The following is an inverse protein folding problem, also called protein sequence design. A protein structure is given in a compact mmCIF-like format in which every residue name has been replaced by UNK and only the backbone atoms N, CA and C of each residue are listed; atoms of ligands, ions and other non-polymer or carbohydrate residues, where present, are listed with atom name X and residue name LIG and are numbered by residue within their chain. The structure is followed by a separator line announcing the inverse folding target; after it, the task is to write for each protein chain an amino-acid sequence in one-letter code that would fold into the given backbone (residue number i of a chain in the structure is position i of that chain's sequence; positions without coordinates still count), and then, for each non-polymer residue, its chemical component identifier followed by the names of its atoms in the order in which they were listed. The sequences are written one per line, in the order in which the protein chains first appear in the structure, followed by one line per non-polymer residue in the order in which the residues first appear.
data_IF_342028210724
#
_entry.id   IF_342028210724
#
_cell.length_a   1.000
_cell.length_b   1.000
_cell.length_c   1.000
_cell.angle_alpha   90.00
_cell.angle_beta   90.00
_cell.angle_gamma   90.00
#
_symmetry.space_group_name_H-M   'P 1'
#
loop_
_entity.id
_entity.type
_entity.pdbx_description
1 polymer ?
#
# COMPACT_ATOMS: atom_id res chain seq x y z
N UNK A 1 1.75 -26.22 5.27
CA UNK A 1 1.45 -26.22 6.88
C UNK A 1 0.54 -25.27 7.45
N UNK A 2 0.39 -25.32 8.79
CA UNK A 2 -0.79 -24.50 9.11
C UNK A 2 -0.04 -22.90 10.15
N UNK A 3 -0.20 -22.21 9.27
CA UNK A 3 0.26 -21.07 10.50
C UNK A 3 -1.00 -20.29 11.50
N UNK A 4 -0.62 -20.07 12.59
CA UNK A 4 -1.53 -19.30 13.21
C UNK A 4 -1.09 -18.00 13.85
N UNK A 5 -1.57 -16.86 13.75
CA UNK A 5 -1.38 -15.96 14.61
C UNK A 5 -2.66 -15.67 15.53
N UNK A 6 -2.10 -15.99 17.07
CA UNK A 6 -3.31 -15.55 17.35
C UNK A 6 -2.65 -14.97 19.18
N UNK A 7 -3.43 -13.97 18.99
CA UNK A 7 -3.50 -13.00 20.54
C UNK A 7 -5.07 -12.20 20.84
N UNK A 8 -5.76 -11.66 21.96
CA UNK A 8 -6.60 -10.88 21.95
C UNK A 8 -6.82 -10.05 20.63
N UNK A 9 -5.77 -9.41 20.21
CA UNK A 9 -6.66 -8.52 18.98
C UNK A 9 -6.47 -8.74 17.99
N UNK A 10 -5.73 -10.28 17.32
CA UNK A 10 -5.96 -10.45 16.05
C UNK A 10 -5.83 -12.16 16.05
N UNK A 11 -6.79 -13.19 15.60
CA UNK A 11 -7.02 -14.72 15.40
C UNK A 11 -6.65 -15.09 13.77
N UNK A 12 -5.95 -14.78 13.11
CA UNK A 12 -6.10 -15.02 11.88
C UNK A 12 -5.09 -16.87 11.56
N UNK A 13 -5.67 -17.49 10.72
CA UNK A 13 -5.25 -18.91 10.38
C UNK A 13 -5.15 -18.69 8.94
N UNK A 14 -3.62 -19.39 8.92
CA UNK A 14 -3.44 -19.24 7.08
C UNK A 14 -3.03 -21.01 7.00
N UNK A 15 -3.18 -21.62 5.83
CA UNK A 15 -2.66 -22.87 5.08
C UNK A 15 -1.92 -22.53 3.52
N UNK A 16 -1.23 -23.00 3.37
CA UNK A 16 -0.35 -22.65 1.89
C UNK A 16 -0.17 -23.89 1.39
N UNK A 17 -0.02 -24.11 0.20
CA UNK A 17 0.48 -25.38 -1.05
C UNK A 17 1.56 -25.76 -0.28
N UNK A 18 1.94 -26.73 -1.29
CA UNK A 18 3.67 -27.18 -1.39
C UNK A 18 4.67 -26.64 -1.50
N UNK A 19 4.16 -25.50 -2.39
CA UNK A 19 5.60 -24.78 -3.02
C UNK A 19 5.80 -23.54 -2.19
N UNK A 20 4.52 -23.44 -1.18
CA UNK A 20 4.42 -22.11 -0.58
C UNK A 20 3.41 -21.04 -0.61
N UNK A 21 2.75 -21.21 -1.39
CA UNK A 21 2.10 -20.02 -1.95
C UNK A 21 0.75 -20.01 -1.38
N UNK A 22 0.17 -19.27 -0.25
CA UNK A 22 -0.99 -18.83 0.39
C UNK A 22 -2.31 -19.55 -0.44
N UNK A 23 -2.91 -20.57 0.15
CA UNK A 23 -4.12 -20.99 0.00
C UNK A 23 -5.18 -20.59 0.32
N UNK A 24 -4.88 -20.44 2.20
CA UNK A 24 -6.33 -20.15 2.70
C UNK A 24 -5.83 -19.03 3.90
N UNK A 25 -6.27 -17.77 3.62
CA UNK A 25 -6.66 -17.09 4.88
C UNK A 25 -8.14 -16.74 6.04
N UNK A 26 -8.20 -17.11 6.95
CA UNK A 26 -9.52 -16.88 8.24
C UNK A 26 -8.83 -16.01 9.06
N UNK A 27 -10.07 -14.75 9.16
CA UNK A 27 -10.06 -14.62 10.49
C UNK A 27 -11.21 -15.50 11.68
N UNK A 28 -11.18 -15.76 12.36
CA UNK A 28 -11.57 -16.67 13.59
C UNK A 28 -12.26 -15.52 14.18
N UNK A 29 -12.33 -14.23 14.56
CA UNK A 29 -12.81 -13.16 15.43
C UNK A 29 -13.90 -12.77 14.21
N UNK A 30 -13.97 -12.74 12.94
CA UNK A 30 -14.84 -12.33 12.03
C UNK A 30 -15.64 -13.36 11.60
N UNK A 31 -15.35 -14.52 11.80
CA UNK A 31 -15.87 -15.99 10.87
C UNK A 31 -15.82 -15.69 9.70
N UNK A 32 -14.55 -14.88 9.06
CA UNK A 32 -14.72 -14.43 7.51
C UNK A 32 -13.34 -15.29 6.72
N UNK A 33 -13.24 -15.38 5.97
CA UNK A 33 -12.43 -16.53 5.35
C UNK A 33 -11.98 -15.93 3.70
N UNK A 34 -11.09 -16.41 3.39
CA UNK A 34 -10.58 -15.84 1.98
C UNK A 34 -9.58 -17.46 1.38
N UNK A 35 -9.99 -17.63 0.19
CA UNK A 35 -9.22 -18.62 -0.84
C UNK A 35 -8.46 -17.81 -1.94
N UNK A 36 -7.38 -18.32 -2.31
CA UNK A 36 -6.63 -18.04 -3.34
C UNK A 36 -5.64 -18.96 -4.01
N UNK A 37 -6.33 -18.49 -5.64
CA UNK A 37 -5.21 -19.73 -6.29
C UNK A 37 -4.75 -18.77 -7.61
N UNK A 38 -4.00 -19.43 -8.09
CA UNK A 38 -2.34 -19.27 -8.67
C UNK A 38 -2.90 -19.56 -9.72
N UNK A 39 -2.16 -19.34 -10.99
CA UNK A 39 -1.62 -19.70 -12.12
C UNK A 39 -0.33 -20.60 -12.34
N UNK A 40 0.02 -21.34 -13.25
CA UNK A 40 1.50 -22.03 -13.32
C UNK A 40 2.49 -21.53 -13.15
N UNK A 41 2.44 -20.04 -13.30
CA UNK A 41 3.64 -19.28 -12.26
C UNK A 41 3.87 -18.72 -11.12
N UNK A 42 2.65 -19.36 -10.31
CA UNK A 42 2.48 -18.65 -9.16
C UNK A 42 2.12 -17.35 -9.16
N UNK A 43 1.67 -16.78 -9.98
CA UNK A 43 0.70 -15.28 -10.20
C UNK A 43 -0.97 -15.63 -9.74
N UNK A 44 -1.27 -14.84 -8.51
CA UNK A 44 -2.51 -14.41 -8.17
C UNK A 44 -3.60 -14.54 -9.07
N UNK A 45 -4.82 -15.12 -9.34
CA UNK A 45 -5.56 -15.37 -10.58
C UNK A 45 -7.18 -14.87 -9.77
N UNK A 46 -7.16 -15.47 -8.18
CA UNK A 46 -8.93 -15.55 -8.01
C UNK A 46 -8.14 -14.78 -6.08
N UNK A 47 -9.27 -14.35 -5.43
CA UNK A 47 -9.47 -13.86 -4.09
C UNK A 47 -10.55 -14.28 -4.14
N UNK A 48 -11.34 -15.22 -3.43
CA UNK A 48 -12.61 -15.40 -3.06
C UNK A 48 -12.35 -15.33 -1.35
N UNK A 49 -13.72 -13.75 -1.36
CA UNK A 49 -13.66 -13.97 -0.10
C UNK A 49 -15.19 -14.22 0.89
N UNK A 50 -14.97 -15.25 1.41
CA UNK A 50 -16.25 -15.11 2.30
C UNK A 50 -16.71 -14.58 3.82
N UNK A 51 -17.88 -14.23 3.69
CA UNK A 51 -17.99 -13.19 4.88
C UNK A 51 -19.29 -13.63 6.05
N UNK A 52 -19.28 -13.38 7.31
CA UNK A 52 -20.62 -13.53 7.89
C UNK A 52 -21.60 -12.97 7.21
N UNK A 53 -22.92 -13.80 7.38
CA UNK A 53 -24.16 -13.03 7.12
C UNK A 53 -24.30 -13.16 5.67
N UNK A 54 -23.80 -13.24 4.55
CA UNK A 54 -24.84 -14.66 3.96
C UNK A 54 -24.67 -13.41 2.38
N UNK A 55 -24.15 -12.31 1.81
CA UNK A 55 -23.74 -11.49 0.57
C UNK A 55 -23.29 -12.53 -0.68
N UNK A 56 -23.51 -13.49 -0.18
CA UNK A 56 -22.22 -14.86 -1.37
C UNK A 56 -20.80 -14.31 -1.18
N UNK A 57 -19.59 -14.98 -1.68
CA UNK A 57 -18.42 -14.49 -1.91
C UNK A 57 -18.52 -13.18 -2.97
N UNK A 58 -17.47 -12.39 -2.43
CA UNK A 58 -16.72 -11.37 -3.01
C UNK A 58 -15.63 -11.85 -3.56
N UNK A 59 -15.65 -11.70 -5.18
CA UNK A 59 -14.31 -12.48 -5.68
C UNK A 59 -13.75 -11.13 -6.88
N UNK A 60 -12.42 -11.12 -6.68
CA UNK A 60 -11.45 -10.75 -7.46
C UNK A 60 -10.65 -11.74 -8.13
N UNK A 61 -11.08 -11.21 -9.58
CA UNK A 61 -10.10 -11.75 -10.53
C UNK A 61 -9.06 -11.50 -11.15
N UNK A 62 -8.04 -11.73 -11.30
CA UNK A 62 -7.11 -11.48 -12.11
C UNK A 62 -6.36 -11.60 -13.26
N UNK A 63 -5.88 -11.20 -14.25
CA UNK A 63 -5.47 -11.80 -15.81
C UNK A 63 -3.82 -11.74 -15.98
N UNK A 64 -3.26 -12.14 -16.65
CA UNK A 64 -1.75 -11.51 -16.59
C UNK A 64 -1.84 -12.53 -18.39
N UNK A 65 -0.66 -11.33 -19.12
CA UNK A 65 -0.20 -12.07 -20.18
C UNK A 65 1.37 -12.73 -20.33
N UNK A 66 1.75 -13.18 -21.26
CA UNK A 66 2.99 -13.99 -21.20
C UNK A 66 3.81 -12.90 -21.00
N UNK A 67 4.13 -11.19 -20.85
CA UNK A 67 5.39 -10.58 -20.03
C UNK A 67 5.09 -9.74 -19.16
N UNK A 68 4.28 -11.39 -18.51
CA UNK A 68 3.78 -10.87 -16.71
C UNK A 68 2.90 -9.63 -16.12
N UNK A 69 2.27 -8.82 -16.95
CA UNK A 69 1.43 -7.88 -17.38
C UNK A 69 0.36 -8.43 -16.76
N UNK A 70 -0.46 -7.42 -16.07
CA UNK A 70 -2.00 -7.53 -15.78
C UNK A 70 -3.00 -7.13 -16.85
N UNK A 71 -3.48 -8.02 -17.40
CA UNK A 71 -3.92 -7.65 -18.31
C UNK A 71 -5.70 -7.40 -18.10
N UNK A 72 -6.12 -7.84 -16.79
CA UNK A 72 -7.06 -7.36 -16.30
C UNK A 72 -7.11 -7.61 -14.75
N UNK A 73 -7.98 -6.79 -14.25
CA UNK A 73 -8.24 -6.97 -12.90
C UNK A 73 -9.65 -6.68 -12.75
N UNK A 74 -11.03 -7.24 -12.01
CA UNK A 74 -12.16 -7.18 -11.74
C UNK A 74 -12.60 -5.87 -11.43
N UNK A 75 -11.92 -5.76 -10.25
CA UNK A 75 -11.88 -4.03 -9.85
C UNK A 75 -11.67 -2.59 -10.42
N UNK A 76 -11.03 -2.89 -11.38
CA UNK A 76 -10.10 -1.90 -12.24
C UNK A 76 -10.62 -1.83 -13.50
N UNK A 77 -10.40 -3.18 -14.30
CA UNK A 77 -11.22 -3.32 -15.64
C UNK A 77 -9.72 -4.21 -16.46
N UNK A 78 -9.84 -3.65 -17.99
CA UNK A 78 -8.52 -4.00 -18.88
C UNK A 78 -7.83 -3.23 -18.69
N UNK A 79 -6.15 -3.33 -19.13
CA UNK A 79 -5.25 -2.69 -18.82
C UNK A 79 -4.18 -2.91 -20.40
N UNK A 80 -4.09 -1.51 -20.31
CA UNK A 80 -2.94 -1.18 -21.88
C UNK A 80 -1.91 -1.05 -21.91
N UNK A 81 -1.14 -0.96 -22.63
CA UNK A 81 0.32 -0.90 -22.16
C UNK A 81 1.13 -0.95 -23.84
N UNK A 82 2.13 -0.33 -24.53
CA UNK A 82 2.58 0.37 -25.43
C UNK A 82 2.64 1.57 -25.93
N UNK A 83 1.45 2.48 -24.91
CA UNK A 83 0.85 3.49 -25.56
C UNK A 83 1.81 4.85 -25.09
N UNK A 84 1.08 5.73 -25.74
CA UNK A 84 2.15 6.69 -26.03
C UNK A 84 1.42 7.96 -25.50
N UNK A 85 2.25 9.30 -24.64
CA UNK A 85 1.68 10.23 -24.26
C UNK A 85 3.13 11.48 -24.43
N UNK A 86 2.18 12.64 -24.34
CA UNK A 86 3.09 13.75 -24.80
C UNK A 86 4.03 13.31 -25.40
N UNK A 87 4.34 12.69 -26.59
CA UNK A 87 5.48 12.21 -27.52
C UNK A 87 6.31 10.93 -26.89
N UNK A 88 6.52 10.45 -25.37
CA UNK A 88 6.62 9.47 -25.05
C UNK A 88 6.12 8.16 -24.62
N UNK A 89 6.96 6.77 -25.46
CA UNK A 89 5.94 5.79 -25.22
C UNK A 89 6.46 4.85 -23.90
N UNK A 90 5.67 4.53 -23.27
CA UNK A 90 5.62 3.85 -21.97
C UNK A 90 6.45 2.29 -22.01
N UNK A 91 6.61 1.93 -23.32
CA UNK A 91 6.92 0.68 -23.31
C UNK A 91 6.27 -0.75 -22.70
N UNK A 92 6.82 -1.44 -22.89
CA UNK A 92 6.21 -3.08 -22.81
C UNK A 92 5.20 -3.02 -21.62
N UNK A 93 5.46 -2.56 -20.53
CA UNK A 93 5.42 -3.10 -18.91
C UNK A 93 4.81 -1.81 -18.35
N UNK A 94 4.71 -0.38 -18.53
CA UNK A 94 4.07 0.44 -18.07
C UNK A 94 2.89 0.21 -18.76
N UNK A 95 2.35 0.61 -17.57
CA UNK A 95 0.44 1.04 -17.58
C UNK A 95 0.26 2.22 -18.64
N UNK A 96 -0.39 2.57 -19.60
CA UNK A 96 -0.91 3.52 -20.08
C UNK A 96 -2.11 3.77 -20.12
N UNK A 97 -2.94 2.92 -20.05
CA UNK A 97 -4.42 2.85 -19.95
C UNK A 97 -5.12 1.69 -19.01
N UNK A 98 -6.43 2.31 -18.72
CA UNK A 98 -7.47 1.46 -17.88
C UNK A 98 -8.35 1.28 -18.91
N UNK A 99 -9.73 0.86 -18.90
CA UNK A 99 -10.67 0.85 -19.31
C UNK A 99 -12.02 -0.43 -18.58
N UNK A 100 -12.78 0.50 -18.05
CA UNK A 100 -13.91 -0.18 -17.45
C UNK A 100 -14.11 -0.08 -15.83
N UNK A 101 -14.14 -0.80 -15.11
CA UNK A 101 -14.54 0.24 -13.41
C UNK A 101 -13.71 0.97 -13.48
N UNK A 102 -12.42 1.28 -13.89
CA UNK A 102 -11.47 2.56 -14.18
C UNK A 102 -11.17 2.92 -15.24
N UNK A 103 -11.26 4.20 -15.77
CA UNK A 103 -11.29 4.56 -16.72
C UNK A 103 -9.95 5.38 -16.47
N UNK A 104 -8.83 5.24 -17.33
CA UNK A 104 -7.85 6.24 -16.96
C UNK A 104 -6.57 6.04 -17.48
N UNK A 105 -5.97 7.38 -17.88
CA UNK A 105 -4.73 7.44 -18.81
C UNK A 105 -3.47 7.72 -18.26
N UNK A 106 -2.51 6.91 -18.48
CA UNK A 106 -1.20 6.78 -17.65
C UNK A 106 -0.28 7.06 -18.40
N UNK A 107 0.54 8.43 -17.95
CA UNK A 107 1.83 8.84 -19.01
C UNK A 107 3.05 9.02 -18.41
N UNK A 108 3.94 8.65 -18.46
CA UNK A 108 5.55 8.88 -18.39
C UNK A 108 6.46 9.57 -18.69
N UNK A 109 7.48 9.17 -17.99
CA UNK A 109 8.72 9.92 -18.86
C UNK A 109 9.66 8.71 -19.03
N UNK A 110 10.80 9.47 -19.74
CA UNK A 110 11.78 8.69 -21.04
C UNK A 110 12.81 7.72 -19.61
N UNK A 111 12.65 8.09 -18.71
CA UNK A 111 13.57 6.97 -17.78
C UNK A 111 11.87 6.16 -16.69
N UNK A 112 10.52 5.99 -17.36
CA UNK A 112 9.77 5.21 -17.22
C UNK A 112 9.07 5.82 -16.06
N UNK A 113 9.21 7.02 -15.77
CA UNK A 113 8.63 7.22 -14.10
C UNK A 113 7.15 7.69 -14.70
N UNK A 114 6.12 7.06 -13.89
CA UNK A 114 4.76 7.72 -14.08
C UNK A 114 4.43 9.48 -13.45
N UNK A 115 4.77 10.20 -14.76
CA UNK A 115 4.13 11.38 -14.34
C UNK A 115 2.74 12.13 -14.45
N UNK A 116 1.74 11.36 -14.66
CA UNK A 116 0.37 11.68 -14.92
C UNK A 116 -0.76 10.39 -14.71
N UNK A 117 -1.60 9.93 -14.35
CA UNK A 117 -2.64 9.12 -14.16
C UNK A 117 -3.52 8.93 -12.59
N UNK A 118 -4.65 8.55 -13.40
CA UNK A 118 -5.74 8.14 -12.33
C UNK A 118 -6.25 9.92 -11.66
N UNK A 119 -5.91 11.00 -12.53
CA UNK A 119 -6.35 11.88 -11.69
C UNK A 119 -5.04 12.84 -10.94
N UNK A 120 -3.99 11.88 -10.85
CA UNK A 120 -2.98 12.66 -9.99
C UNK A 120 -1.82 13.03 -10.61
N UNK A 121 -0.98 14.21 -10.21
CA UNK A 121 0.16 14.23 -11.06
C UNK A 121 1.24 13.81 -10.55
N UNK A 122 2.69 13.82 -11.16
CA UNK A 122 3.74 13.49 -10.18
C UNK A 122 5.05 13.62 -10.82
N UNK A 123 5.29 14.48 -9.69
CA UNK A 123 7.22 14.91 -10.66
C UNK A 123 8.00 14.52 -9.29
N UNK A 124 9.27 13.93 -9.93
CA UNK A 124 10.56 13.23 -9.65
C UNK A 124 11.71 14.17 -9.95
N UNK A 125 12.17 13.67 -8.97
CA UNK A 125 13.74 14.58 -8.74
C UNK A 125 14.70 13.81 -9.68
N UNK A 126 15.84 14.26 -9.78
CA UNK A 126 16.88 13.62 -10.64
C UNK A 126 17.21 12.26 -10.63
N UNK A 127 17.21 11.82 -9.62
CA UNK A 127 17.36 9.97 -9.19
C UNK A 127 16.10 9.77 -9.35
N UNK A 128 15.14 9.37 -10.27
CA UNK A 128 14.23 9.17 -10.36
C UNK A 128 13.23 8.55 -8.80
N UNK A 129 12.97 9.14 -8.00
CA UNK A 129 12.38 9.56 -6.35
C UNK A 129 11.17 10.52 -6.63
N UNK A 130 9.80 10.51 -6.28
CA UNK A 130 9.29 11.29 -6.20
C UNK A 130 9.21 12.18 -5.26
N UNK A 131 8.81 13.48 -5.35
CA UNK A 131 9.22 14.53 -4.40
C UNK A 131 7.68 15.40 -4.49
N UNK A 132 6.40 15.47 -5.46
CA UNK A 132 5.59 15.50 -5.69
C UNK A 132 4.20 14.81 -5.95
N UNK A 133 3.41 14.66 -4.96
CA UNK A 133 2.25 13.59 -6.02
C UNK A 133 1.10 14.40 -5.44
N UNK A 134 0.47 15.29 -6.49
CA UNK A 134 -0.76 15.95 -6.60
C UNK A 134 -1.84 15.22 -6.93
N UNK A 135 -2.94 15.09 -6.06
CA UNK A 135 -4.17 14.53 -6.48
C UNK A 135 -5.62 14.55 -7.31
N UNK A 136 -4.84 16.60 -6.98
CA UNK A 136 -6.33 17.69 -7.26
C UNK A 136 -6.92 18.30 -6.15
N UNK A 137 -6.89 17.39 -4.96
CA UNK A 137 -7.47 17.43 -3.82
C UNK A 137 -6.47 17.34 -2.63
N UNK A 138 -5.84 16.49 -3.14
CA UNK A 138 -4.23 16.84 -1.79
C UNK A 138 -3.24 16.21 -2.62
N UNK A 139 -1.89 17.00 -1.53
CA UNK A 139 -0.99 16.68 -1.94
C UNK A 139 -0.17 16.01 -0.82
N UNK A 140 0.82 15.16 -1.48
CA UNK A 140 2.26 14.71 -0.44
C UNK A 140 3.36 15.14 -1.67
N UNK A 141 4.64 16.03 -0.62
CA UNK A 141 5.50 16.75 -0.87
C UNK A 141 6.84 15.85 -0.20
N UNK A 142 7.93 15.50 -0.45
CA UNK A 142 9.12 14.69 -0.31
C UNK A 142 10.27 15.43 -0.33
N UNK A 143 11.01 15.81 0.95
CA UNK A 143 12.41 15.75 0.67
C UNK A 143 13.23 15.31 0.72
N UNK A 144 14.53 15.04 0.70
CA UNK A 144 15.54 13.56 0.58
C UNK A 144 16.81 14.50 0.91
N UNK A 145 17.38 13.77 1.94
CA UNK A 145 19.04 13.87 2.01
C UNK A 145 20.05 13.74 1.39
N UNK A 146 21.37 14.22 1.34
CA UNK A 146 22.26 13.86 0.17
C UNK A 146 22.40 12.02 0.04
N UNK A 147 21.86 11.57 0.98
CA UNK A 147 21.52 10.08 1.12
C UNK A 147 20.85 9.54 0.30
N UNK A 148 19.73 10.55 0.10
CA UNK A 148 19.17 10.44 -1.20
C UNK A 148 17.22 9.58 -0.18
N UNK A 149 17.89 9.26 1.30
CA UNK A 149 16.82 8.89 2.51
C UNK A 149 15.52 10.50 2.73
N UNK A 150 14.27 9.98 2.72
CA UNK A 150 13.70 10.54 3.20
C UNK A 150 13.87 11.71 3.73
N UNK A 151 13.93 12.70 4.38
CA UNK A 151 13.86 13.58 5.65
C UNK A 151 12.82 14.32 6.16
N UNK A 152 12.02 14.83 5.25
CA UNK A 152 10.83 15.17 5.41
C UNK A 152 9.70 15.29 4.74
N UNK A 153 8.50 14.64 4.70
CA UNK A 153 6.98 14.60 3.98
C UNK A 153 6.12 15.52 4.49
N UNK A 154 5.29 15.85 3.71
CA UNK A 154 4.31 17.49 3.54
C UNK A 154 3.16 16.69 3.54
N UNK A 155 1.79 16.50 3.72
CA UNK A 155 0.72 16.10 3.27
C UNK A 155 0.08 17.25 3.14
N UNK A 156 -0.81 17.75 2.51
CA UNK A 156 -1.98 18.88 2.29
C UNK A 156 -3.00 18.72 1.61
N UNK A 157 -3.97 18.81 2.47
CA UNK A 157 -5.57 19.22 1.97
C UNK A 157 -5.99 20.98 2.23
N UNK A 158 -7.20 20.87 1.60
CA UNK A 158 -7.73 22.26 1.44
C UNK A 158 -7.61 23.31 2.48
N UNK A 159 -7.50 21.90 4.04
CA UNK A 159 -7.82 23.34 5.24
C UNK A 159 -6.70 22.20 6.37
N UNK A 160 -5.96 21.41 5.88
CA UNK A 160 -5.24 20.35 6.59
C UNK A 160 -3.81 20.67 5.93
N UNK A 161 -2.85 20.32 6.99
CA UNK A 161 -0.90 20.00 6.64
C UNK A 161 -0.88 19.65 7.55
N UNK A 162 -0.17 18.02 7.35
CA UNK A 162 0.94 17.63 8.27
C UNK A 162 2.13 17.65 7.61
N UNK A 163 3.27 17.88 8.50
CA UNK A 163 4.35 18.13 8.45
C UNK A 163 5.13 16.80 8.74
N UNK A 164 5.52 16.02 8.47
CA UNK A 164 6.70 14.60 9.20
C UNK A 164 8.12 14.95 9.02
N UNK A 165 9.09 14.98 9.65
CA UNK A 165 10.30 14.80 9.66
C UNK A 165 10.98 13.61 10.21
N UNK A 166 11.66 12.66 9.50
CA UNK A 166 12.11 11.50 9.94
C UNK A 166 14.18 11.51 10.51
N UNK A 167 14.21 10.90 11.43
CA UNK A 167 15.38 10.41 11.60
C UNK A 167 15.44 8.72 11.62
N UNK A 168 16.45 8.56 10.58
CA UNK A 168 16.76 7.00 10.87
C UNK A 168 16.15 5.59 11.24
N UNK A 169 14.56 6.13 10.47
CA UNK A 169 13.97 4.75 10.19
C UNK A 169 12.82 5.33 12.07
N UNK A 170 13.67 5.17 13.03
CA UNK A 170 12.88 4.97 14.31
C UNK A 170 12.20 6.18 14.61
N UNK A 171 12.29 7.30 14.26
CA UNK A 171 11.63 8.78 15.06
C UNK A 171 11.09 9.53 14.30
N UNK A 172 9.59 10.05 14.06
CA UNK A 172 9.24 11.06 13.23
C UNK A 172 8.53 12.03 14.27
N UNK A 173 8.99 13.41 13.79
CA UNK A 173 8.03 15.12 14.34
C UNK A 173 7.20 14.72 13.53
N UNK A 174 6.01 15.09 13.60
CA UNK A 174 4.71 15.07 13.52
C UNK A 174 4.08 16.76 14.17
N UNK A 175 4.34 17.66 12.67
CA UNK A 175 3.40 18.74 12.99
C UNK A 175 1.96 18.78 11.90
N UNK A 176 1.43 19.49 12.94
CA UNK A 176 -0.57 19.10 12.51
C UNK A 176 -0.79 20.91 12.35
N UNK A 177 -1.86 21.39 11.60
CA UNK A 177 -1.72 22.77 11.23
C UNK A 177 -1.98 23.23 12.28
N UNK A 178 -2.60 22.63 13.34
CA UNK A 178 -2.78 23.62 14.74
C UNK A 178 -1.93 23.80 15.21
N UNK A 179 -0.81 23.84 14.75
CA UNK A 179 0.62 23.87 15.96
C UNK A 179 1.06 22.52 16.68
N UNK A 180 0.21 21.56 16.55
CA UNK A 180 0.77 20.78 17.51
C UNK A 180 1.62 19.80 17.65
N UNK A 181 2.63 19.68 18.00
CA UNK A 181 3.97 18.92 17.64
C UNK A 181 3.47 17.56 18.14
N UNK A 182 4.12 16.33 17.63
CA UNK A 182 4.10 14.80 18.17
C UNK A 182 5.31 14.30 17.17
N UNK A 183 5.88 13.34 18.72
CA UNK A 183 7.49 12.64 18.76
C UNK A 183 6.98 11.31 18.49
N UNK A 184 7.22 10.62 17.90
CA UNK A 184 6.92 9.07 17.52
C UNK A 184 8.43 8.81 17.42
N UNK A 185 8.24 7.46 18.26
CA UNK A 185 9.59 6.71 18.55
C UNK A 185 9.04 5.16 18.28
N UNK A 186 9.53 4.81 17.26
CA UNK A 186 9.32 3.44 17.10
C UNK A 186 10.12 2.37 17.61
N UNK A 187 9.88 1.50 18.10
CA UNK A 187 10.97 0.25 18.90
C UNK A 187 10.45 -0.88 18.23
N UNK A 188 11.72 -0.88 17.40
CA UNK A 188 11.87 -1.70 16.41
C UNK A 188 10.18 -1.80 15.43
N UNK A 189 9.73 -3.02 14.90
CA UNK A 189 8.66 -2.87 14.31
C UNK A 189 7.39 -3.21 14.75
N UNK A 190 7.41 -3.48 16.72
CA UNK A 190 6.32 -3.61 17.44
C UNK A 190 6.04 -2.65 18.12
N UNK A 191 6.29 -1.78 18.64
CA UNK A 191 5.69 -0.71 18.68
C UNK A 191 5.47 0.43 18.15
N UNK A 192 4.75 2.07 18.46
CA UNK A 192 4.58 3.07 18.68
C UNK A 192 4.76 4.02 19.78
N UNK A 193 5.35 4.69 20.37
CA UNK A 193 5.99 5.54 21.67
C UNK A 193 5.37 6.70 21.10
N UNK A 194 4.11 7.73 21.99
CA UNK A 194 4.17 8.93 21.09
C UNK A 194 3.43 9.85 22.20
N UNK A 195 4.83 11.27 22.28
CA UNK A 195 4.37 11.97 22.97
C UNK A 195 4.39 13.25 22.15
N UNK A 196 3.16 14.07 22.65
CA UNK A 196 2.41 14.95 22.28
C UNK A 196 2.82 16.43 23.26
N UNK A 197 3.61 17.26 22.93
CA UNK A 197 3.81 18.46 23.37
C UNK A 197 2.43 19.33 24.04
N UNK A 198 3.12 19.71 25.17
CA UNK A 198 1.90 20.12 26.34
C UNK A 198 1.14 18.66 27.04
N UNK A 199 1.25 17.87 26.51
CA UNK A 199 0.41 16.64 27.39
C UNK A 199 1.51 16.00 28.13
N UNK A 200 1.10 15.55 29.50
CA UNK A 200 2.08 14.84 30.83
C UNK A 200 2.89 13.54 30.76
N UNK A 201 2.00 13.02 29.77
CA UNK A 201 1.63 11.37 29.21
C UNK A 201 2.38 10.89 27.78
N UNK A 202 2.34 9.99 28.32
CA UNK A 202 3.14 9.03 26.91
C UNK A 202 2.25 8.44 26.36
N UNK A 203 1.96 8.14 25.06
CA UNK A 203 0.53 6.67 24.57
C UNK A 203 2.03 5.70 24.13
N UNK A 204 1.58 4.56 24.29
CA UNK A 204 2.02 3.62 24.04
C UNK A 204 1.30 2.77 22.85
N UNK A 205 1.37 2.35 22.24
CA UNK A 205 0.38 1.47 21.01
C UNK A 205 1.43 0.56 19.97
N UNK A 206 0.80 -0.89 20.78
CA UNK A 206 1.64 -2.01 19.98
C UNK A 206 1.08 -2.66 18.30
N UNK A 207 1.61 -2.64 17.59
CA UNK A 207 1.43 -3.23 16.43
C UNK A 207 1.36 -4.26 16.02
N UNK A 208 0.28 -5.14 16.17
CA UNK A 208 -0.13 -6.53 15.73
C UNK A 208 0.07 -6.81 14.03
N UNK A 209 0.44 -7.89 13.50
CA UNK A 209 1.05 -7.53 12.05
C UNK A 209 0.64 -9.09 11.29
N UNK A 210 -0.01 -9.20 10.74
CA UNK A 210 0.06 -10.35 9.74
C UNK A 210 1.42 -10.70 9.10
N UNK A 211 0.95 -12.47 8.38
CA UNK A 211 2.68 -13.06 7.65
C UNK A 211 2.80 -12.24 6.77
N UNK A 212 2.10 -11.01 6.16
CA UNK A 212 3.08 -10.20 5.42
C UNK A 212 3.95 -8.58 6.06
N UNK A 213 3.47 -8.88 7.54
CA UNK A 213 3.70 -7.76 8.30
C UNK A 213 3.28 -6.60 8.01
N UNK A 214 1.72 -6.39 7.93
CA UNK A 214 1.25 -5.68 7.44
C UNK A 214 0.14 -5.14 9.25
N UNK A 215 0.14 -3.87 9.50
CA UNK A 215 -0.37 -3.67 10.49
C UNK A 215 -2.22 -4.29 10.50
N UNK A 216 -2.76 -4.94 11.18
CA UNK A 216 -3.90 -5.37 11.36
C UNK A 216 -4.81 -4.78 12.20
N UNK A 217 -4.10 -4.68 13.51
CA UNK A 217 -4.91 -4.05 14.37
C UNK A 217 -3.31 -3.43 15.35
N UNK A 218 -4.15 -2.62 16.64
CA UNK A 218 -3.28 -2.19 17.64
C UNK A 218 -3.89 -1.92 18.80
N UNK A 219 -2.77 -1.74 19.92
CA UNK A 219 -3.38 -2.40 21.57
C UNK A 219 -2.82 -0.86 22.16
N UNK A 220 -3.62 -0.46 23.16
CA UNK A 220 -2.86 0.05 24.21
C UNK A 220 -2.01 -0.30 24.74
N UNK A 221 -1.47 0.40 26.04
CA UNK A 221 -0.76 -0.47 27.38
C UNK A 221 -1.62 -0.98 28.00
N UNK A 222 -2.76 -1.40 28.39
CA UNK A 222 -3.29 -2.21 28.67
C UNK A 222 -3.63 -3.73 28.25
N UNK A 223 -3.33 -3.64 26.89
CA UNK A 223 -3.60 -4.96 25.74
C UNK A 223 -5.17 -4.31 25.15
N UNK A 224 -6.04 -3.21 25.29
CA UNK A 224 -7.36 -2.92 24.46
C UNK A 224 -7.27 -3.08 23.13
N UNK A 225 -7.66 -3.30 22.36
CA UNK A 225 -7.88 -2.67 21.03
C UNK A 225 -8.07 -1.40 20.69
N UNK A 226 -7.49 -0.82 20.11
CA UNK A 226 -8.19 0.92 20.07
C UNK A 226 -8.37 0.60 18.43
N UNK A 227 -7.45 0.13 17.53
CA UNK A 227 -7.62 0.14 15.79
C UNK A 227 -7.41 -1.28 14.96
N UNK A 228 -8.58 -1.31 14.33
CA UNK A 228 -8.14 -2.68 13.33
C UNK A 228 -7.89 -2.11 12.08
N UNK A 229 -7.67 -2.59 11.13
CA UNK A 229 -7.32 -3.06 9.78
C UNK A 229 -7.23 -3.81 8.91
N UNK A 230 -7.41 -3.64 7.59
CA UNK A 230 -7.19 -4.88 6.90
C UNK A 230 -7.58 -4.24 5.72
N UNK A 231 -6.59 -5.12 4.60
CA UNK A 231 -6.04 -5.05 3.34
C UNK A 231 -6.45 -5.86 2.20
N UNK A 232 -6.77 -5.96 0.95
CA UNK A 232 -6.95 -6.72 -0.11
C UNK A 232 -5.42 -7.11 -0.42
N UNK A 233 -5.17 -8.59 -1.20
CA UNK A 233 -4.21 -8.90 -1.75
C UNK A 233 -3.03 -7.87 -2.28
N UNK A 234 -3.53 -6.45 -2.66
CA UNK A 234 -2.63 -5.60 -3.18
C UNK A 234 -2.53 -4.61 -2.48
N UNK A 235 -2.74 -4.42 -1.24
CA UNK A 235 -2.35 -3.47 -0.04
C UNK A 235 -3.66 -2.86 0.33
N UNK A 236 -4.66 -2.45 -0.62
CA UNK A 236 -5.84 -1.42 -0.88
C UNK A 236 -6.15 -2.08 1.01
N UNK A 237 -6.35 -0.44 1.58
CA UNK A 237 -7.37 -0.39 2.76
C UNK A 237 -8.92 -0.42 2.46
N UNK A 238 -9.33 -1.97 3.38
CA UNK A 238 -10.84 -2.27 3.09
C UNK A 238 -11.23 -2.05 4.91
N UNK A 239 -12.80 -2.06 5.02
CA UNK A 239 -13.17 -2.28 5.85
C UNK A 239 -12.90 -3.13 6.97
N UNK A 240 -13.32 -3.12 8.65
CA UNK A 240 -12.61 -4.20 8.94
C UNK A 240 -13.31 -5.40 9.11
N UNK A 241 -14.97 -5.10 8.53
CA UNK A 241 -15.74 -6.32 7.98
C UNK A 241 -15.28 -6.87 6.55
N UNK A 242 -14.09 -6.72 6.20
CA UNK A 242 -13.41 -7.29 5.16
C UNK A 242 -14.06 -7.22 3.66
N UNK A 243 -15.38 -5.70 3.79
CA UNK A 243 -15.86 -5.39 2.41
C UNK A 243 -14.81 -4.17 1.81
N UNK A 244 -15.21 -3.91 0.17
CA UNK A 244 -14.50 -2.97 0.21
C UNK A 244 -14.86 -1.68 0.62
N UNK A 245 -14.12 -1.02 1.14
CA UNK A 245 -14.43 0.61 1.48
C UNK A 245 -14.55 1.72 0.96
N UNK A 246 -15.92 2.21 -0.04
CA UNK A 246 -16.07 3.36 -0.58
C UNK A 246 -14.80 4.14 -0.87
N UNK A 247 -14.30 4.93 0.53
CA UNK A 247 -13.49 5.76 0.79
C UNK A 247 -12.13 5.35 1.69
N UNK A 248 -11.25 4.90 0.74
CA UNK A 248 -9.78 4.18 1.64
C UNK A 248 -9.45 5.49 2.52
N UNK A 249 -9.43 6.96 1.44
CA UNK A 249 -8.60 7.92 2.65
C UNK A 249 -9.34 8.14 4.50
N UNK A 250 -10.65 7.80 4.71
CA UNK A 250 -11.41 7.48 6.02
C UNK A 250 -10.73 6.51 7.35
N UNK A 251 -10.18 5.85 6.21
CA UNK A 251 -9.62 4.40 7.12
C UNK A 251 -8.22 4.98 7.61
N UNK A 252 -7.69 6.40 7.34
CA UNK A 252 -6.32 6.56 7.97
C UNK A 252 -6.25 6.54 9.35
N UNK A 253 -4.97 6.19 9.43
CA UNK A 253 -5.09 5.78 11.03
C UNK A 253 -4.22 7.04 11.73
N UNK A 254 -4.89 7.37 12.56
CA UNK A 254 -4.34 8.78 13.00
C UNK A 254 -3.09 8.21 14.08
N UNK A 255 -2.55 6.94 14.72
CA UNK A 255 -1.44 6.19 15.18
C UNK A 255 -0.55 6.32 14.42
N UNK A 256 -0.31 5.30 13.33
CA UNK A 256 0.49 5.45 12.09
C UNK A 256 0.81 5.00 10.85
N UNK A 257 1.15 5.86 10.11
CA UNK A 257 1.13 5.74 8.65
C UNK A 257 1.56 4.35 8.40
N UNK A 258 2.57 3.37 8.60
CA UNK A 258 2.55 1.91 8.93
C UNK A 258 1.43 1.19 8.47
N UNK A 259 1.58 0.70 7.63
CA UNK A 259 0.09 -0.08 6.95
C UNK A 259 0.69 -1.54 6.62
N UNK A 260 0.54 -1.69 5.24
CA UNK A 260 0.43 -2.97 4.44
C UNK A 260 1.82 -3.36 4.06
N UNK A 261 2.10 -4.47 4.76
CA UNK A 261 3.57 -4.67 4.38
C UNK A 261 4.72 -4.36 5.24
N UNK A 262 4.15 -3.17 6.26
CA UNK A 262 5.25 -2.59 6.91
C UNK A 262 5.36 -1.35 6.58
N UNK A 263 4.64 -0.77 5.53
CA UNK A 263 5.58 0.29 4.50
C UNK A 263 4.68 1.47 4.79
N UNK A 264 4.75 2.58 4.32
CA UNK A 264 4.17 3.94 4.79
C UNK A 264 2.87 3.72 3.48
N UNK A 265 1.51 4.30 4.20
CA UNK A 265 0.46 4.20 3.25
C UNK A 265 0.71 6.16 3.15
N UNK A 266 0.73 6.51 1.98
CA UNK A 266 0.69 7.92 1.44
C UNK A 266 -1.52 7.66 1.22
N UNK A 267 -1.96 7.41 2.17
CA UNK A 267 -3.86 8.00 2.77
C UNK A 267 -4.17 8.85 1.85
N UNK A 268 -4.07 10.14 1.99
CA UNK A 268 -4.18 11.19 1.24
C UNK A 268 -4.34 11.43 -0.16
N UNK A 269 -3.73 10.26 -0.56
CA UNK A 269 -3.36 10.21 -2.46
C UNK A 269 -3.28 8.89 -3.22
N UNK A 270 -3.74 7.74 -1.85
CA UNK A 270 -3.91 6.17 -2.29
C UNK A 270 -2.59 5.32 -3.09
N UNK A 271 -1.68 5.64 -2.10
CA UNK A 271 -0.59 4.81 -3.12
C UNK A 271 0.03 4.70 -1.56
N UNK A 272 1.27 3.94 -1.96
CA UNK A 272 2.23 3.22 -0.78
C UNK A 272 3.28 3.57 -0.72
N UNK A 273 4.05 3.66 -0.46
CA UNK A 273 5.51 4.48 -0.22
C UNK A 273 6.55 3.08 0.53
N UNK A 274 6.85 2.63 -0.72
CA UNK A 274 7.65 1.36 -0.03
C UNK A 274 9.58 1.78 -0.07
N UNK A 275 10.00 2.88 0.29
CA UNK A 275 10.87 3.63 0.24
C UNK A 275 11.75 3.90 -0.76
N UNK A 276 11.71 2.62 -1.74
CA UNK A 276 12.46 2.88 -3.34
C UNK A 276 12.08 3.31 -4.53
N UNK A 277 10.60 2.70 -4.03
CA UNK A 277 9.31 3.10 -5.15
C UNK A 277 7.88 3.23 -4.65
N UNK A 278 7.14 4.09 -5.24
CA UNK A 278 5.74 4.19 -4.99
C UNK A 278 5.14 3.21 -5.41
N UNK A 279 4.29 2.49 -4.59
CA UNK A 279 3.22 1.35 -5.24
C UNK A 279 1.63 1.74 -5.47
N UNK A 280 0.68 1.65 -6.25
CA UNK A 280 -0.48 2.21 -6.49
C UNK A 280 -1.19 0.45 -6.06
N UNK A 281 -1.66 0.88 -5.07
CA UNK A 281 -2.66 -0.19 -4.80
C UNK A 281 -3.76 -0.46 -5.53
N UNK A 282 -4.57 -0.09 -6.17
CA UNK A 282 -5.35 0.35 -7.24
C UNK A 282 -5.01 -0.35 -8.29
N UNK A 283 -4.14 -0.13 -9.25
CA UNK A 283 -3.31 -0.66 -10.25
C UNK A 283 -2.11 -2.46 -10.02
N UNK A 284 -1.95 -2.65 -8.83
CA UNK A 284 -1.14 -3.69 -8.33
C UNK A 284 0.24 -3.01 -8.93
N UNK A 285 0.56 -2.14 -9.26
CA UNK A 285 2.17 -1.78 -9.72
C UNK A 285 2.82 -0.52 -9.04
N UNK A 286 3.99 -0.84 -9.17
CA UNK A 286 4.64 0.44 -9.07
C UNK A 286 4.89 1.53 -10.03
N UNK A 287 5.16 2.92 -9.49
CA UNK A 287 4.84 4.11 -10.25
C UNK A 287 6.20 4.39 -11.16
N UNK A 288 7.40 4.59 -11.20
CA UNK A 288 8.37 4.02 -12.03
C UNK A 288 8.89 2.73 -11.72
N UNK A 289 9.88 2.62 -13.02
CA UNK A 289 10.48 1.39 -12.92
C UNK A 289 11.83 0.74 -12.08
N UNK A 290 12.19 -0.67 -11.77
CA UNK A 290 12.66 -1.36 -11.23
C UNK A 290 14.32 -0.17 -11.93
N UNK A 291 15.57 -0.10 -11.08
CA UNK A 291 16.71 0.71 -11.94
C UNK A 291 17.33 -0.81 -11.46
N UNK A 292 16.71 -2.02 -10.77
CA UNK A 292 17.59 -3.62 -10.89
C UNK A 292 16.97 -4.91 -11.27
N UNK A 293 17.56 -5.56 -12.23
CA UNK A 293 17.09 -6.59 -12.99
C UNK A 293 17.28 -7.55 -11.98
N UNK A 294 16.85 -8.09 -10.80
CA UNK A 294 17.09 -9.20 -10.31
C UNK A 294 17.75 -10.48 -10.71
N UNK A 295 16.72 -11.28 -11.88
CA UNK A 295 17.17 -12.53 -12.21
C UNK A 295 16.95 -12.21 -14.06
N UNK A 296 17.73 -11.69 -14.53
CA UNK A 296 17.70 -11.00 -16.09
C UNK A 296 17.65 -12.82 -17.06
N UNK A 297 17.45 -13.87 -16.27
CA UNK A 297 17.30 -14.89 -17.34
C UNK A 297 16.11 -15.77 -16.75
N UNK A 298 15.12 -14.80 -15.68
CA UNK A 298 13.52 -14.96 -15.56
C UNK A 298 12.93 -14.23 -16.32
N UNK A 299 11.80 -14.55 -17.63
CA UNK A 299 11.16 -13.52 -18.21
C UNK A 299 10.30 -12.39 -17.13
N UNK A 300 9.83 -13.23 -16.21
CA UNK A 300 8.71 -12.38 -15.39
C UNK A 300 9.46 -11.30 -14.48
N UNK A 301 11.31 -11.32 -14.62
CA UNK A 301 12.21 -10.19 -13.77
C UNK A 301 11.98 -9.03 -14.62
N UNK A 302 12.25 -9.10 -16.15
CA UNK A 302 11.86 -7.74 -17.05
C UNK A 302 11.15 -6.73 -16.61
N UNK A 303 9.92 -7.35 -16.17
CA UNK A 303 8.55 -6.54 -15.69
C UNK A 303 9.38 -5.67 -14.54
N UNK A 304 9.67 -4.56 -15.01
CA UNK A 304 10.32 -3.76 -13.90
C UNK A 304 8.89 -2.79 -13.23
N UNK A 305 7.94 -2.90 -12.74
CA UNK A 305 6.95 -2.54 -12.73
C UNK A 305 5.82 -3.47 -11.50
N UNK A 306 6.58 -4.86 -12.18
CA UNK A 306 5.50 -5.89 -10.71
C UNK A 306 6.52 -5.37 -9.49
#
# INVERSE_FOLDING_TARGET
AALSVVNQATNLGFTYDAIGNLKTRKDYQLSASETFDYDDLNRLEVVTTSLAGGTGPLKTEVHYDALGNIKYKSDVGSYGYNGSCNGVTAGPHAVTNTTGNQNAKYCYDKNGNMVSGSGKKIRYTSFDKPDLIDSGIAKTEFVYGPDRARIRRIDSKPNQSLTTYYMGGIYEKVHDSNGQIKHKHYIADVAVVTQTEGESTTKENYLHKDHLGSVVAITDSTGNVIERASYDPWGKKRLTSWRPAPDYTALASNITTRGFTGHENLDAVGLIHMNGRVYDQNLGRFLSADPFIQNPYNSQSLNRYT
#
